data_IF_376202313903
#
_entry.id   IF_376202313903
#
_cell.length_a   1.000
_cell.length_b   1.000
_cell.length_c   1.000
_cell.angle_alpha   90.00
_cell.angle_beta   90.00
_cell.angle_gamma   90.00
#
_symmetry.space_group_name_H-M   'P 1'
#
loop_
_entity.id
_entity.type
_entity.pdbx_description
1 polymer ?
#
# COMPACT_ATOMS: atom_id res chain seq x y z
N UNK A 1 -6.46 16.52 -16.25
CA UNK A 1 -5.78 15.43 -15.91
C UNK A 1 -6.23 14.85 -15.52
N UNK A 2 -6.12 13.14 -15.44
CA UNK A 2 -7.24 12.43 -14.99
C UNK A 2 -6.42 11.75 -14.13
N UNK A 3 -6.54 11.80 -12.86
CA UNK A 3 -6.15 11.30 -11.58
C UNK A 3 -7.20 10.00 -10.94
N UNK A 4 -6.83 9.25 -10.90
CA UNK A 4 -7.37 8.02 -9.98
C UNK A 4 -6.66 7.58 -8.34
N UNK A 5 -8.00 8.04 -7.74
CA UNK A 5 -7.31 7.80 -6.39
C UNK A 5 -7.97 6.49 -5.14
N UNK A 6 -7.09 5.48 -4.84
CA UNK A 6 -7.78 4.64 -4.31
C UNK A 6 -7.15 4.82 -2.81
N UNK A 7 -7.85 3.84 -2.03
CA UNK A 7 -7.38 3.94 -0.32
C UNK A 7 -7.47 2.65 0.88
N UNK A 8 -5.67 1.87 0.95
CA UNK A 8 -6.06 1.10 1.59
C UNK A 8 -6.02 1.47 2.75
N UNK A 9 -7.05 1.34 3.97
CA UNK A 9 -7.11 1.34 5.25
C UNK A 9 -6.65 0.50 6.32
N UNK A 10 -6.18 0.84 7.74
CA UNK A 10 -5.83 -0.21 8.40
C UNK A 10 -5.02 -1.49 8.20
N UNK A 11 -4.09 -1.36 7.40
CA UNK A 11 -3.01 -2.17 6.57
C UNK A 11 -2.07 -2.75 7.90
N UNK A 12 -1.98 -3.78 8.28
CA UNK A 12 -1.41 -4.84 9.80
C UNK A 12 0.22 -4.69 9.41
N UNK A 13 0.61 -3.42 8.80
CA UNK A 13 2.19 -3.56 8.43
C UNK A 13 2.24 -2.02 8.69
N UNK A 14 3.76 -1.98 9.15
CA UNK A 14 4.14 -0.60 10.03
C UNK A 14 4.36 0.22 9.29
N UNK A 15 3.90 1.58 8.64
CA UNK A 15 4.27 2.47 7.55
C UNK A 15 6.01 2.83 7.46
N UNK A 16 6.80 2.22 8.24
CA UNK A 16 8.20 2.19 7.57
C UNK A 16 8.31 0.76 6.95
N UNK A 17 8.13 0.12 6.72
CA UNK A 17 7.66 -1.29 5.98
C UNK A 17 7.45 -1.15 4.80
N UNK A 18 6.28 -0.43 4.99
CA UNK A 18 5.25 -0.03 3.70
C UNK A 18 5.95 0.78 2.76
N UNK A 19 6.29 1.97 3.05
CA UNK A 19 7.05 3.46 2.56
C UNK A 19 8.70 2.74 1.60
N UNK A 20 9.17 1.93 2.48
CA UNK A 20 9.98 1.05 1.56
C UNK A 20 9.69 0.68 0.13
N UNK A 21 8.63 0.09 0.24
CA UNK A 21 8.10 -0.53 -1.22
C UNK A 21 7.45 0.46 -1.87
N UNK A 22 7.00 1.44 -1.26
CA UNK A 22 6.05 2.54 -1.67
C UNK A 22 6.99 2.87 -2.64
N UNK A 23 8.20 3.32 -2.32
CA UNK A 23 9.18 4.72 -2.88
C UNK A 23 9.96 3.91 -3.93
N UNK A 24 9.97 2.58 -3.96
CA UNK A 24 10.37 1.99 -5.94
C UNK A 24 9.41 1.58 -6.65
N UNK A 25 8.01 2.07 -5.99
CA UNK A 25 6.84 2.16 -7.04
C UNK A 25 6.49 3.02 -8.04
N UNK A 26 6.81 4.31 -6.95
CA UNK A 26 6.41 5.52 -7.55
C UNK A 26 7.14 5.94 -9.21
N UNK A 27 6.51 6.73 -9.92
CA UNK A 27 6.87 6.71 -11.17
C UNK A 27 6.94 5.76 -12.14
N UNK A 28 6.70 4.81 -11.62
CA UNK A 28 6.88 3.46 -12.45
C UNK A 28 5.06 3.25 -13.71
N UNK A 29 5.30 2.67 -14.84
CA UNK A 29 4.01 2.42 -15.45
C UNK A 29 3.06 0.78 -14.47
N UNK A 30 2.05 1.00 -14.20
CA UNK A 30 1.09 0.51 -14.09
C UNK A 30 1.63 -1.35 -14.37
N UNK A 31 2.05 -1.35 -15.39
CA UNK A 31 2.29 -2.89 -15.30
C UNK A 31 3.49 -3.08 -15.51
N UNK A 32 4.90 -2.73 -14.81
CA UNK A 32 5.89 -2.42 -14.45
C UNK A 32 5.80 -3.26 -12.88
N UNK A 33 4.84 -2.09 -12.69
CA UNK A 33 4.46 -2.17 -10.92
C UNK A 33 4.23 -3.61 -10.59
N UNK A 34 2.94 -4.20 -11.40
CA UNK A 34 2.73 -5.63 -11.20
C UNK A 34 3.80 -6.23 -11.39
N UNK A 35 4.34 -6.25 -11.97
CA UNK A 35 5.65 -6.94 -12.55
C UNK A 35 6.36 -6.89 -11.15
N UNK A 36 7.08 -5.93 -10.31
CA UNK A 36 7.54 -5.85 -9.50
C UNK A 36 7.30 -6.36 -8.25
N UNK A 37 6.00 -5.91 -8.06
CA UNK A 37 4.85 -6.67 -6.61
C UNK A 37 4.43 -7.92 -6.39
N UNK A 38 4.77 -8.65 -8.13
CA UNK A 38 4.47 -10.33 -7.83
C UNK A 38 5.77 -11.06 -7.45
N UNK A 39 6.77 -10.29 -7.75
CA UNK A 39 8.18 -11.54 -7.52
C UNK A 39 8.97 -10.16 -6.17
N UNK A 40 8.12 -9.87 -5.47
CA UNK A 40 8.73 -8.99 -4.41
C UNK A 40 8.84 -9.59 -3.08
N UNK A 41 9.88 -10.27 -2.27
CA UNK A 41 9.66 -10.83 -1.47
C UNK A 41 9.76 -10.23 0.18
N UNK A 42 8.56 -9.39 0.01
CA UNK A 42 8.06 -8.53 0.71
C UNK A 42 6.66 -8.82 1.50
N UNK A 43 6.38 -8.56 3.14
CA UNK A 43 5.29 -8.89 3.15
C UNK A 43 4.41 -7.54 2.74
N UNK A 44 4.63 -6.46 2.60
CA UNK A 44 3.26 -5.43 2.16
C UNK A 44 3.48 -5.56 0.49
N UNK A 45 3.70 -6.31 -0.37
CA UNK A 45 4.16 -6.45 -1.45
C UNK A 45 2.56 -6.95 -1.97
N UNK A 46 2.24 -8.10 -1.58
CA UNK A 46 0.66 -8.59 -1.52
C UNK A 46 -0.55 -7.88 -1.21
N UNK A 47 -0.83 -7.11 -0.10
CA UNK A 47 -1.90 -5.63 -0.20
C UNK A 47 -1.64 -4.73 -1.46
N UNK A 48 0.07 -4.41 -1.35
CA UNK A 48 0.26 -3.46 -2.27
C UNK A 48 -0.41 -3.55 -3.71
N UNK A 49 -0.18 -4.74 -4.01
CA UNK A 49 -0.49 -5.53 -5.65
C UNK A 49 -2.39 -5.48 -5.47
N UNK A 50 -2.99 -5.68 -4.22
CA UNK A 50 -4.25 -5.94 -4.67
C UNK A 50 -4.96 -4.63 -4.59
N UNK A 51 -4.22 -3.44 -3.92
CA UNK A 51 -4.71 -2.11 -4.07
C UNK A 51 -4.63 -1.46 -5.50
N UNK A 52 -3.61 -2.01 -6.33
CA UNK A 52 -2.66 -1.53 -7.56
C UNK A 52 -4.02 -2.26 -8.68
N UNK A 53 -4.74 -3.18 -8.41
CA UNK A 53 -5.28 -3.96 -9.29
C UNK A 53 -6.59 -3.41 -8.99
N UNK A 54 -6.79 -3.38 -7.94
CA UNK A 54 -8.10 -2.30 -7.80
C UNK A 54 -8.19 -0.91 -8.10
N UNK A 55 -7.24 -0.36 -8.12
CA UNK A 55 -7.19 1.34 -8.94
C UNK A 55 -6.93 1.26 -9.79
N UNK A 56 -6.63 -0.37 -11.02
CA UNK A 56 -6.73 -0.24 -12.14
C UNK A 56 -7.88 -0.47 -12.69
N UNK A 57 -8.81 -0.95 -11.53
CA UNK A 57 -10.05 -1.49 -11.85
C UNK A 57 -11.12 -0.73 -12.15
N UNK A 58 -10.90 0.28 -11.09
CA UNK A 58 -11.68 1.54 -10.62
C UNK A 58 -11.27 2.44 -12.06
N UNK A 59 -10.19 2.90 -12.37
CA UNK A 59 -9.90 3.45 -13.79
C UNK A 59 -10.75 3.03 -15.44
N UNK A 60 -10.44 1.89 -15.12
CA UNK A 60 -11.01 1.13 -16.48
C UNK A 60 -12.47 1.08 -16.17
N UNK A 61 -13.43 1.02 -15.40
CA UNK A 61 -14.47 0.95 -15.27
C UNK A 61 -14.97 2.78 -15.39
N UNK A 62 -14.65 3.14 -14.09
CA UNK A 62 -15.32 4.30 -14.00
C UNK A 62 -14.75 5.51 -15.14
N UNK A 63 -13.75 5.32 -15.38
CA UNK A 63 -13.21 6.44 -16.03
C UNK A 63 -12.58 6.10 -17.44
N UNK A 64 -12.94 5.13 -17.96
CA UNK A 64 -13.13 4.28 -19.33
C UNK A 64 -11.25 4.16 -19.74
N UNK A 65 -10.07 4.55 -18.62
CA UNK A 65 -9.08 4.71 -18.91
C UNK A 65 -8.47 3.51 -19.41
N UNK A 66 -7.32 3.11 -20.38
CA UNK A 66 -6.44 2.04 -20.62
C UNK A 66 -5.04 1.41 -19.36
N UNK A 67 -5.16 0.78 -19.30
CA UNK A 67 -4.17 0.05 -18.50
C UNK A 67 -3.10 0.03 -18.69
N UNK A 68 -2.53 0.37 -20.39
CA UNK A 68 -1.33 0.61 -20.67
C UNK A 68 -0.82 2.54 -20.83
N UNK A 69 -1.76 3.26 -20.56
CA UNK A 69 -1.54 4.49 -20.56
C UNK A 69 -1.50 4.97 -18.96
N UNK A 70 -1.91 3.91 -17.93
CA UNK A 70 -1.76 4.07 -16.75
C UNK A 70 -0.59 4.19 -15.82
N UNK A 71 0.05 4.98 -14.83
CA UNK A 71 1.48 5.05 -14.22
C UNK A 71 1.41 5.69 -12.71
N UNK A 72 2.00 4.91 -11.67
CA UNK A 72 1.97 5.59 -10.74
C UNK A 72 2.39 7.07 -10.07
N UNK A 73 1.84 7.62 -10.14
CA UNK A 73 1.30 9.04 -9.74
C UNK A 73 2.76 9.69 -8.39
N UNK A 74 1.87 8.83 -7.48
CA UNK A 74 2.54 8.76 -6.03
C UNK A 74 1.50 7.68 -5.29
N UNK A 75 1.89 7.67 -4.13
CA UNK A 75 1.79 6.70 -3.18
C UNK A 75 2.14 7.10 -1.67
N UNK A 76 1.19 7.70 -0.89
CA UNK A 76 1.19 8.27 0.35
C UNK A 76 0.91 7.13 1.60
N UNK A 77 2.20 6.96 2.16
CA UNK A 77 1.70 6.11 3.27
C UNK A 77 1.63 6.79 4.64
N UNK A 78 0.79 6.61 5.01
CA UNK A 78 -0.10 7.76 6.51
C UNK A 78 0.08 6.41 7.54
N UNK A 79 0.36 6.80 9.28
CA UNK A 79 -0.29 5.92 10.10
C UNK A 79 -1.53 5.99 10.51
N UNK A 80 -1.90 4.42 10.58
CA UNK A 80 -2.65 4.33 10.87
C UNK A 80 -3.30 4.36 12.82
N UNK A 81 -4.32 3.60 12.96
CA UNK A 81 -4.49 3.68 14.74
C UNK A 81 -3.00 2.47 15.35
N UNK A 82 -2.90 2.82 16.17
CA UNK A 82 -1.79 1.83 17.13
C UNK A 82 -3.49 1.26 18.23
N UNK A 83 -2.06 -0.01 18.10
CA UNK A 83 -2.90 -1.38 18.74
C UNK A 83 -1.55 -1.43 19.78
N UNK A 84 -2.01 -1.42 21.36
CA UNK A 84 -1.40 -2.03 22.15
C UNK A 84 -1.99 -3.50 22.93
N UNK A 85 -1.11 -4.40 22.51
CA UNK A 85 -1.15 -5.62 23.17
C UNK A 85 -0.46 -6.24 24.54
N UNK A 86 -0.72 -6.69 25.11
CA UNK A 86 -0.32 -7.08 26.50
C UNK A 86 0.56 -8.85 26.43
N UNK A 87 1.42 -9.03 27.13
CA UNK A 87 1.53 -10.48 27.17
C UNK A 87 2.48 -10.65 28.54
N UNK A 88 2.10 -12.02 29.19
CA UNK A 88 2.52 -12.17 30.35
C UNK A 88 4.48 -12.06 30.35
N UNK A 89 4.89 -11.56 31.57
CA UNK A 89 7.07 -11.52 31.17
C UNK A 89 7.01 -12.29 33.01
N UNK A 90 8.24 -12.97 32.81
CA UNK A 90 8.56 -13.29 34.03
C UNK A 90 8.28 -12.53 35.25
N UNK A 91 8.21 -13.24 36.78
CA UNK A 91 8.03 -12.66 37.89
C UNK A 91 6.62 -11.68 37.56
N UNK A 92 5.80 -12.13 37.11
CA UNK A 92 4.08 -11.38 37.00
C UNK A 92 4.19 -10.08 36.15
N UNK A 93 5.59 -9.42 35.95
CA UNK A 93 5.40 -8.22 34.69
C UNK A 93 4.77 -8.60 33.65
N UNK A 94 4.10 -7.83 33.32
CA UNK A 94 3.23 -7.19 31.60
C UNK A 94 4.67 -6.61 31.04
N UNK A 95 4.58 -7.50 29.47
CA UNK A 95 5.09 -6.54 28.58
C UNK A 95 4.00 -5.83 27.32
N UNK A 96 4.43 -4.62 27.10
CA UNK A 96 3.62 -4.45 25.88
C UNK A 96 4.29 -4.16 24.55
N UNK A 97 3.72 -4.91 23.79
CA UNK A 97 3.68 -4.56 22.37
C UNK A 97 2.65 -3.93 20.99
N UNK A 98 3.46 -2.94 20.86
CA UNK A 98 2.30 -1.62 19.70
C UNK A 98 2.61 -2.29 18.91
N UNK A 99 1.33 -2.47 18.15
CA UNK A 99 0.95 -2.88 16.46
C UNK A 99 0.67 -1.91 15.87
N UNK A 100 1.72 -1.57 14.80
CA UNK A 100 1.55 -0.27 13.86
C UNK A 100 0.37 -0.46 12.91
N UNK A 101 -0.60 -0.26 12.41
CA UNK A 101 -0.91 0.20 11.04
C UNK A 101 -0.98 1.40 10.04
N UNK A 102 -1.03 1.02 8.63
CA UNK A 102 -0.82 2.13 7.58
C UNK A 102 -2.10 2.63 6.72
N UNK A 103 -2.21 3.57 6.36
CA UNK A 103 -3.79 3.62 5.47
C UNK A 103 -2.59 4.30 3.91
N UNK A 104 -2.56 3.58 3.14
CA UNK A 104 -2.15 3.72 2.18
C UNK A 104 -3.07 4.56 0.96
N UNK A 105 -2.54 5.70 0.22
CA UNK A 105 -3.24 6.24 -0.58
C UNK A 105 -2.66 5.78 -1.91
N UNK A 106 -3.19 5.22 -2.97
CA UNK A 106 -2.51 5.33 -3.87
C UNK A 106 -2.87 6.03 -5.47
N UNK A 107 -2.22 6.91 -5.82
CA UNK A 107 -2.74 7.75 -6.93
C UNK A 107 -2.29 7.33 -8.37
N UNK A 108 -3.27 7.10 -9.07
CA UNK A 108 -2.93 6.47 -10.67
C UNK A 108 -2.86 8.53 -11.68
N UNK A 109 -1.49 8.10 -12.25
CA UNK A 109 -2.18 9.26 -13.44
C UNK A 109 -1.69 8.86 -14.93
N UNK A 110 -2.54 9.15 -15.92
CA UNK A 110 -2.75 8.89 -17.31
C UNK A 110 -1.66 9.43 -17.84
N UNK A 111 -1.00 9.00 -18.56
CA UNK A 111 0.04 9.31 -19.56
C UNK A 111 -0.41 9.97 -20.79
#
# INVERSE_FOLDING_TARGET
MTEISVILRRLNIAPRKVRVVAKSLKGLSVLEAEKQLMFLNKRSAKPLLKLLKHAIDVAEKQKNLQKENLYIKNIIVNEGPKFKRYYPMSRGHVGTIIKRTSHVQLILGEK
#
